data_IF_220612564099
#
_entry.id   IF_220612564099
#
_cell.length_a   1.000
_cell.length_b   1.000
_cell.length_c   1.000
_cell.angle_alpha   90.00
_cell.angle_beta   90.00
_cell.angle_gamma   90.00
#
_symmetry.space_group_name_H-M   'P 1'
#
loop_
_entity.id
_entity.type
_entity.pdbx_description
1 polymer ?
#
# COMPACT_ATOMS: atom_id res chain seq x y z
N UNK A 1 -12.04 14.95 6.68
CA UNK A 1 -11.90 16.17 5.56
C UNK A 1 -11.42 15.24 4.52
N UNK A 2 -10.04 14.75 4.62
CA UNK A 2 -9.81 14.31 3.22
C UNK A 2 -10.52 13.06 2.36
N UNK A 3 -11.22 12.24 3.36
CA UNK A 3 -12.01 11.26 2.63
C UNK A 3 -13.47 11.81 1.70
N UNK A 4 -13.85 12.81 2.59
CA UNK A 4 -14.89 13.73 1.88
C UNK A 4 -14.42 14.38 0.53
N UNK A 5 -13.33 15.05 0.82
CA UNK A 5 -12.80 15.77 -0.38
C UNK A 5 -12.65 14.67 -1.65
N UNK A 6 -11.69 13.57 -1.59
CA UNK A 6 -11.67 12.46 -2.64
C UNK A 6 -12.80 12.13 -3.09
N UNK A 7 -14.00 11.95 -1.87
CA UNK A 7 -15.31 11.01 -2.92
C UNK A 7 -15.88 12.36 -3.58
N UNK A 8 -15.37 13.72 -3.46
CA UNK A 8 -16.41 14.43 -4.48
C UNK A 8 -15.61 14.49 -5.63
N UNK A 9 -14.65 14.49 -5.74
CA UNK A 9 -13.36 14.67 -7.09
C UNK A 9 -13.09 13.19 -7.49
N UNK A 10 -12.86 12.42 -7.36
CA UNK A 10 -12.46 11.27 -7.50
C UNK A 10 -12.90 10.34 -7.30
N UNK A 11 -14.02 9.26 -7.73
CA UNK A 11 -14.73 8.00 -7.10
C UNK A 11 -13.99 7.25 -7.25
N UNK A 12 -13.11 7.14 -6.87
CA UNK A 12 -11.82 6.19 -6.11
C UNK A 12 -12.25 5.60 -4.74
N UNK A 13 -13.23 4.74 -5.02
CA UNK A 13 -13.74 4.06 -4.14
C UNK A 13 -12.21 3.01 -3.11
N UNK A 14 -11.24 2.82 -4.30
CA UNK A 14 -10.65 1.60 -3.60
C UNK A 14 -9.33 2.28 -2.85
N UNK A 15 -9.00 3.68 -3.19
CA UNK A 15 -7.98 4.57 -2.18
C UNK A 15 -9.03 4.93 -1.30
N UNK A 16 -10.13 5.63 -0.97
CA UNK A 16 -10.54 5.87 0.22
C UNK A 16 -11.05 4.46 1.18
N UNK A 17 -11.05 3.31 0.63
CA UNK A 17 -11.12 2.48 1.83
C UNK A 17 -9.96 2.15 2.19
N UNK A 18 -8.64 1.66 1.78
CA UNK A 18 -7.32 1.75 1.57
C UNK A 18 -7.18 3.23 3.03
N UNK A 19 -6.75 4.11 2.60
CA UNK A 19 -6.70 5.08 4.00
C UNK A 19 -7.53 4.88 4.90
N UNK A 20 -8.89 4.86 4.88
CA UNK A 20 -9.58 5.06 5.94
C UNK A 20 -9.39 3.51 7.02
N UNK A 21 -8.87 2.55 6.57
CA UNK A 21 -8.55 0.96 6.98
C UNK A 21 -7.27 1.13 7.90
N UNK A 22 -6.26 2.15 7.32
CA UNK A 22 -5.06 2.04 7.35
C UNK A 22 -4.73 3.29 8.48
N UNK A 23 -5.77 3.95 8.62
CA UNK A 23 -5.90 5.28 9.41
C UNK A 23 -6.26 5.02 10.95
N UNK A 24 -7.25 4.03 10.35
CA UNK A 24 -8.00 3.11 11.82
C UNK A 24 -7.15 2.47 12.54
N UNK A 25 -6.32 1.69 11.94
CA UNK A 25 -5.39 0.61 12.50
C UNK A 25 -3.96 1.81 12.82
N UNK A 26 -3.12 2.41 12.47
CA UNK A 26 -2.87 3.65 12.84
C UNK A 26 -3.16 4.14 14.06
N UNK A 27 -4.32 4.66 14.53
CA UNK A 27 -4.86 5.44 15.84
C UNK A 27 -4.63 4.06 16.69
N UNK A 28 -5.34 2.62 16.48
CA UNK A 28 -5.58 2.19 17.08
C UNK A 28 -4.38 1.52 17.95
N UNK A 29 -2.84 1.59 16.79
CA UNK A 29 -1.97 0.66 17.58
C UNK A 29 -1.04 1.69 17.85
N UNK A 30 -0.85 3.22 17.70
CA UNK A 30 -0.81 4.12 18.20
C UNK A 30 -1.01 4.69 19.77
N UNK A 31 -2.35 4.36 20.17
CA UNK A 31 -2.91 4.30 21.20
C UNK A 31 -2.53 2.53 22.21
N UNK A 32 -2.05 1.72 22.10
CA UNK A 32 -1.56 0.34 22.49
C UNK A 32 -0.37 0.12 22.41
N UNK A 33 0.42 -0.30 23.37
CA UNK A 33 1.96 -0.80 22.97
C UNK A 33 1.72 -2.18 22.14
N UNK A 34 0.72 -2.61 21.83
CA UNK A 34 1.05 -4.23 21.46
C UNK A 34 1.33 -4.14 20.10
N UNK A 35 1.45 -3.21 19.48
CA UNK A 35 1.59 -3.28 18.18
C UNK A 35 3.35 -2.22 17.18
N UNK A 36 3.98 -2.13 17.96
CA UNK A 36 4.84 -1.38 17.99
C UNK A 36 6.27 -2.39 16.52
N UNK A 37 5.95 -3.86 16.35
CA UNK A 37 6.48 -4.15 15.47
C UNK A 37 5.58 -4.43 14.31
N UNK A 38 4.28 -4.71 14.27
CA UNK A 38 3.69 -4.41 13.22
C UNK A 38 3.72 -3.29 12.37
N UNK A 39 3.86 -2.02 13.33
CA UNK A 39 3.35 -0.58 13.07
C UNK A 39 4.90 -0.25 12.13
N UNK A 40 6.02 -0.83 12.66
CA UNK A 40 7.42 -0.61 12.03
C UNK A 40 7.32 -1.35 10.52
N UNK A 41 6.87 -2.18 10.38
CA UNK A 41 6.88 -2.83 9.19
C UNK A 41 6.06 -2.35 8.37
N UNK A 42 4.63 -2.28 8.57
CA UNK A 42 3.62 -1.19 8.02
C UNK A 42 4.11 0.47 7.27
N UNK A 43 4.86 0.77 8.17
CA UNK A 43 5.71 1.80 7.87
C UNK A 43 6.52 1.73 6.81
N UNK A 44 7.36 1.00 6.30
CA UNK A 44 8.04 0.95 5.04
C UNK A 44 7.80 0.17 3.75
N UNK A 45 5.97 0.19 4.12
CA UNK A 45 5.26 0.17 2.91
C UNK A 45 5.17 1.26 2.36
N UNK A 46 5.18 3.14 2.84
CA UNK A 46 5.26 4.16 2.55
C UNK A 46 6.45 4.16 1.64
N UNK A 47 7.64 3.50 1.47
CA UNK A 47 8.78 3.48 0.57
C UNK A 47 8.61 3.52 -1.22
N UNK A 48 6.99 2.95 -1.15
CA UNK A 48 6.44 2.94 -2.64
C UNK A 48 5.99 4.32 -2.63
N UNK A 49 5.15 5.00 -1.87
CA UNK A 49 4.27 6.06 -1.96
C UNK A 49 5.48 7.69 -2.46
N UNK A 50 6.58 7.29 -1.92
CA UNK A 50 7.51 8.38 -2.86
C UNK A 50 7.99 8.49 -4.26
N UNK A 51 8.03 7.35 -4.56
CA UNK A 51 7.96 7.18 -6.07
C UNK A 51 6.56 7.27 -7.00
N UNK A 52 5.21 6.91 -6.39
CA UNK A 52 4.10 7.24 -6.88
C UNK A 52 3.96 8.31 -6.47
N UNK A 53 4.07 9.30 -5.74
CA UNK A 53 4.12 10.77 -5.98
C UNK A 53 4.74 11.66 -6.95
N UNK A 54 5.69 11.10 -7.09
CA UNK A 54 6.95 11.62 -8.53
C UNK A 54 6.21 11.37 -9.57
N UNK A 55 6.12 9.63 -9.85
CA UNK A 55 5.46 9.75 -11.17
C UNK A 55 3.84 10.48 -11.37
N UNK A 56 3.08 10.75 -9.99
CA UNK A 56 2.08 11.48 -10.85
C UNK A 56 2.57 13.11 -10.68
N UNK A 57 3.20 13.41 -10.35
CA UNK A 57 3.68 14.99 -10.48
C UNK A 57 3.80 15.10 -12.09
N UNK A 58 5.22 14.03 -12.59
CA UNK A 58 5.18 13.75 -13.86
C UNK A 58 4.02 13.97 -15.00
N UNK A 59 3.23 13.03 -14.14
CA UNK A 59 1.91 12.66 -15.24
C UNK A 59 1.07 14.22 -15.11
N UNK A 60 0.42 15.01 -13.77
CA UNK A 60 -0.08 16.18 -14.08
C UNK A 60 0.49 17.39 -14.90
N UNK A 61 2.10 17.14 -15.02
CA UNK A 61 2.79 18.16 -15.63
C UNK A 61 2.99 17.86 -17.43
N UNK A 62 2.54 17.10 -17.87
CA UNK A 62 2.18 16.30 -18.70
C UNK A 62 3.93 15.61 -19.42
N UNK A 63 4.71 15.82 -18.43
CA UNK A 63 6.40 15.46 -18.48
C UNK A 63 6.01 13.58 -18.60
N UNK A 64 5.39 12.58 -19.53
CA UNK A 64 5.69 11.26 -19.49
C UNK A 64 6.88 10.63 -20.36
N UNK A 65 8.42 11.37 -20.05
CA UNK A 65 10.02 10.99 -20.44
C UNK A 65 10.30 10.19 -20.13
N UNK A 66 11.50 10.23 -19.51
CA UNK A 66 12.59 9.17 -18.82
C UNK A 66 12.32 9.14 -17.24
N UNK A 67 12.15 10.56 -17.07
CA UNK A 67 12.03 10.35 -15.54
C UNK A 67 10.47 9.80 -15.16
N UNK A 68 9.48 10.16 -15.50
CA UNK A 68 8.36 9.56 -15.52
C UNK A 68 8.99 8.47 -15.41
N UNK A 69 9.37 7.55 -16.57
CA UNK A 69 9.58 6.16 -16.84
C UNK A 69 10.45 5.62 -15.86
N UNK A 70 11.20 6.19 -14.86
CA UNK A 70 12.12 5.71 -14.20
C UNK A 70 11.17 5.84 -12.93
N UNK A 71 10.37 6.99 -12.58
CA UNK A 71 9.41 6.79 -11.33
C UNK A 71 8.73 5.72 -11.07
N UNK A 72 7.86 5.04 -12.17
CA UNK A 72 7.20 4.68 -12.22
C UNK A 72 7.90 2.75 -12.95
N UNK A 73 8.83 2.45 -13.21
CA UNK A 73 9.94 1.40 -11.84
C UNK A 73 10.39 1.81 -10.86
N UNK A 74 10.85 2.81 -10.68
CA UNK A 74 11.08 2.69 -8.76
C UNK A 74 9.73 2.19 -7.78
N UNK A 75 8.43 2.82 -8.18
CA UNK A 75 7.38 2.70 -8.16
C UNK A 75 6.99 0.99 -8.02
N UNK A 76 6.96 0.22 -9.37
CA UNK A 76 6.63 -0.59 -9.33
C UNK A 76 7.48 -1.56 -8.70
N UNK A 77 8.90 -1.73 -8.65
CA UNK A 77 9.84 -2.60 -7.72
C UNK A 77 9.89 -2.31 -6.43
N UNK A 78 9.57 -0.91 -5.77
CA UNK A 78 9.49 -0.62 -4.31
C UNK A 78 8.37 -1.37 -4.01
N UNK A 79 7.09 -1.07 -4.44
CA UNK A 79 5.89 -1.73 -4.22
C UNK A 79 5.86 -3.05 -4.18
N UNK A 80 6.81 -4.02 -5.01
CA UNK A 80 6.33 -5.30 -4.73
C UNK A 80 7.34 -5.87 -3.71
N UNK A 81 8.95 -5.19 -3.86
CA UNK A 81 9.31 -5.08 -2.71
C UNK A 81 8.48 -5.03 -0.76
N UNK A 82 8.07 -3.96 -0.77
CA UNK A 82 7.98 -3.68 0.64
C UNK A 82 6.07 -3.72 0.63
N UNK A 83 5.41 -3.81 -0.35
CA UNK A 83 3.86 -3.84 0.20
C UNK A 83 3.24 -5.56 -0.64
N UNK A 84 4.01 -6.02 -1.05
CA UNK A 84 3.94 -7.55 -1.31
C UNK A 84 4.65 -8.73 -0.81
N UNK A 85 5.84 -8.13 -0.66
CA UNK A 85 7.12 -9.28 0.02
C UNK A 85 6.91 -8.73 1.16
N UNK A 86 7.31 -7.63 1.66
CA UNK A 86 7.43 -7.15 3.07
C UNK A 86 6.26 -7.38 4.26
N UNK A 87 4.91 -6.90 3.15
CA UNK A 87 4.03 -7.20 4.60
C UNK A 87 3.04 -8.51 4.28
N UNK A 88 4.02 -9.40 3.43
CA UNK A 88 3.54 -10.52 3.23
C UNK A 88 4.20 -11.61 4.68
N UNK A 89 5.40 -11.22 4.36
CA UNK A 89 6.47 -11.20 5.85
C UNK A 89 5.78 -10.62 7.00
N UNK A 90 5.62 -9.47 6.69
CA UNK A 90 4.60 -8.95 8.24
C UNK A 90 3.77 -9.63 8.39
N UNK A 91 2.89 -10.28 7.36
CA UNK A 91 1.14 -10.64 8.14
C UNK A 91 2.18 -12.12 8.44
N UNK A 92 3.04 -13.03 8.04
CA UNK A 92 3.96 -14.10 8.75
C UNK A 92 4.49 -13.82 10.15
N UNK A 93 4.92 -13.10 9.98
CA UNK A 93 5.63 -12.71 11.51
C UNK A 93 4.32 -12.98 12.26
N UNK A 94 3.32 -11.84 12.55
CA UNK A 94 2.51 -11.75 13.14
C UNK A 94 1.61 -12.98 13.30
N UNK A 95 1.07 -13.59 12.84
CA UNK A 95 1.12 -15.24 12.64
C UNK A 95 1.63 -16.24 13.50
N UNK A 96 3.14 -16.39 12.92
CA UNK A 96 3.74 -16.74 13.91
C UNK A 96 4.01 -16.77 15.48
N UNK A 97 3.91 -15.49 15.44
CA UNK A 97 3.58 -14.70 16.87
C UNK A 97 2.20 -14.23 17.46
N UNK A 98 1.26 -15.20 17.06
CA UNK A 98 0.20 -15.32 17.25
C UNK A 98 -0.18 -15.13 19.09
N UNK A 99 0.43 -16.13 19.67
CA UNK A 99 0.20 -16.06 21.32
C UNK A 99 0.44 -15.02 22.34
N UNK A 100 1.13 -13.54 21.14
CA UNK A 100 1.15 -12.07 21.71
C UNK A 100 -0.31 -11.43 21.32
N UNK A 101 -0.87 -12.14 20.74
CA UNK A 101 -2.47 -11.59 20.27
C UNK A 101 -3.36 -11.92 20.35
N UNK A 102 -3.19 -13.34 20.71
CA UNK A 102 -4.65 -14.06 20.35
C UNK A 102 -5.43 -13.68 22.29
N UNK A 103 -4.80 -13.33 23.42
CA UNK A 103 -5.34 -12.93 24.36
C UNK A 103 -5.94 -11.16 24.44
N UNK A 104 -6.19 -11.23 23.31
CA UNK A 104 -6.17 -9.41 23.14
C UNK A 104 -7.33 -9.16 23.32
N UNK A 105 -7.81 -7.70 23.51
CA UNK A 105 -9.74 -7.70 23.74
C UNK A 105 -9.85 -7.53 22.52
N UNK A 106 -11.68 -7.45 22.22
CA UNK A 106 -12.36 -7.47 20.64
C UNK A 106 -11.36 -6.78 19.54
N UNK A 107 -11.09 -5.39 20.17
CA UNK A 107 -10.71 -4.27 19.57
C UNK A 107 -9.36 -4.34 18.58
N UNK A 108 -8.87 -5.66 19.09
CA UNK A 108 -7.68 -6.46 18.17
C UNK A 108 -7.64 -7.13 17.00
N UNK A 109 -9.03 -8.09 17.06
CA UNK A 109 -9.48 -8.62 15.75
C UNK A 109 -9.99 -8.05 14.84
N UNK A 110 -10.07 -7.02 14.75
CA UNK A 110 -10.39 -6.16 14.01
C UNK A 110 -9.44 -5.46 13.35
N UNK A 111 -8.10 -4.76 14.28
CA UNK A 111 -6.58 -4.64 13.40
C UNK A 111 -6.42 -5.77 12.44
N UNK A 112 -6.25 -6.76 13.12
CA UNK A 112 -6.14 -8.14 12.28
C UNK A 112 -6.63 -8.17 11.36
N UNK A 113 -7.93 -8.33 10.67
CA UNK A 113 -8.52 -8.02 9.79
C UNK A 113 -8.39 -7.22 9.40
N UNK A 114 -8.38 -6.21 9.29
CA UNK A 114 -7.78 -5.11 8.52
C UNK A 114 -6.63 -5.19 7.74
N UNK A 115 -5.39 -5.57 8.77
CA UNK A 115 -4.09 -5.89 8.11
C UNK A 115 -4.18 -7.11 6.75
N UNK A 116 -5.17 -8.11 7.52
CA UNK A 116 -5.29 -9.21 6.04
C UNK A 116 -5.82 -8.18 4.95
N UNK A 117 -6.66 -7.23 5.07
CA UNK A 117 -7.45 -6.72 3.99
C UNK A 117 -6.79 -5.65 3.10
N UNK A 118 -5.76 -5.53 4.09
CA UNK A 118 -4.35 -4.51 3.57
C UNK A 118 -3.52 -5.48 3.09
N UNK A 119 -3.11 -6.38 3.13
CA UNK A 119 -2.50 -7.35 1.94
C UNK A 119 -3.69 -7.90 0.87
N UNK A 120 -4.75 -8.23 1.04
CA UNK A 120 -5.41 -8.94 -0.25
C UNK A 120 -6.03 -6.99 -1.13
N UNK A 121 -5.73 -6.47 -0.91
CA UNK A 121 -5.83 -5.42 -1.07
C UNK A 121 -3.91 -4.71 -1.92
N UNK A 122 -3.07 -4.87 -1.86
CA UNK A 122 -1.65 -4.90 -1.77
C UNK A 122 -1.51 -5.95 -3.50
N UNK A 123 -2.26 -7.64 -3.37
CA UNK A 123 -2.55 -8.13 -3.82
C UNK A 123 -2.92 -7.97 -5.67
N UNK A 124 -4.14 -7.23 -4.88
CA UNK A 124 -5.21 -7.38 -5.90
C UNK A 124 -4.52 -6.01 -7.03
N UNK A 125 -3.49 -4.94 -6.72
CA UNK A 125 -2.93 -3.88 -6.83
C UNK A 125 -1.75 -4.47 -7.77
N UNK A 126 -0.94 -5.43 -7.05
CA UNK A 126 0.36 -6.02 -7.94
C UNK A 126 -0.07 -7.05 -8.91
N UNK A 127 -1.11 -7.32 -8.80
CA UNK A 127 -1.45 -7.58 -10.87
C UNK A 127 -1.35 -6.60 -11.82
N UNK A 128 -1.91 -5.82 -11.41
CA UNK A 128 -1.68 -4.58 -12.81
C UNK A 128 -0.55 -4.08 -12.27
N UNK A 129 0.53 -4.02 -11.54
CA UNK A 129 1.88 -3.01 -11.46
C UNK A 129 2.37 -4.34 -12.15
N UNK A 130 2.48 -5.72 -12.00
CA UNK A 130 2.96 -6.93 -12.55
C UNK A 130 2.70 -7.10 -14.26
N UNK A 131 1.35 -6.58 -14.55
CA UNK A 131 1.14 -6.37 -15.69
C UNK A 131 1.70 -5.11 -16.65
N UNK A 132 1.61 -4.22 -16.10
CA UNK A 132 2.26 -3.10 -16.65
C UNK A 132 4.35 -3.17 -16.78
N UNK A 133 4.52 -4.06 -15.87
CA UNK A 133 6.06 -4.49 -16.03
C UNK A 133 6.44 -5.18 -17.02
N UNK A 134 5.80 -6.20 -17.43
CA UNK A 134 5.59 -7.18 -18.38
C UNK A 134 5.21 -6.34 -19.53
N UNK A 135 4.33 -5.31 -19.62
CA UNK A 135 4.24 -4.50 -20.34
C UNK A 135 5.56 -4.17 -21.73
N UNK A 136 6.09 -3.43 -20.16
CA UNK A 136 7.44 -2.32 -20.54
C UNK A 136 8.51 -3.13 -20.85
N UNK A 137 8.63 -4.37 -20.33
CA UNK A 137 9.62 -5.50 -20.81
C UNK A 137 9.70 -5.94 -22.35
N UNK A 138 8.52 -6.20 -22.77
CA UNK A 138 7.71 -6.60 -23.77
C UNK A 138 8.24 -5.46 -24.99
N UNK A 139 8.15 -3.99 -24.56
CA UNK A 139 8.31 -3.01 -25.52
C UNK A 139 7.08 -2.47 -26.07
N UNK A 140 5.96 -2.62 -25.31
CA UNK A 140 4.94 -2.08 -25.38
C UNK A 140 4.50 -0.55 -24.84
N UNK A 141 4.46 0.48 -25.70
CA UNK A 141 4.22 1.57 -25.57
C UNK A 141 3.41 2.04 -24.31
N UNK A 142 3.75 2.65 -23.11
CA UNK A 142 2.75 2.71 -22.03
C UNK A 142 2.00 4.03 -22.92
N UNK A 143 0.55 3.05 -22.95
CA UNK A 143 -0.86 3.96 -22.67
C UNK A 143 -1.15 4.77 -21.72
N UNK A 144 -0.85 5.93 -21.55
CA UNK A 144 -1.10 6.68 -20.65
C UNK A 144 -2.67 6.55 -20.79
N UNK A 145 -2.93 6.37 -19.80
CA UNK A 145 -4.68 6.81 -19.15
C UNK A 145 -4.03 8.01 -18.26
#
# INVERSE_FOLDING_TARGET
>A
CWCIWHLHINKDLASVVHHSLFIAISHYVLWGYYFKKPFAWLSLTEVSTIFLNARWFFAVRGSKGTAYAAASLCFAATFLATRVVGYGLGLWDLWWNRALWIPAKTGLYVVIAGIHGGALLNLFWAKAVLSNLMGFARGKKIKGR
#
